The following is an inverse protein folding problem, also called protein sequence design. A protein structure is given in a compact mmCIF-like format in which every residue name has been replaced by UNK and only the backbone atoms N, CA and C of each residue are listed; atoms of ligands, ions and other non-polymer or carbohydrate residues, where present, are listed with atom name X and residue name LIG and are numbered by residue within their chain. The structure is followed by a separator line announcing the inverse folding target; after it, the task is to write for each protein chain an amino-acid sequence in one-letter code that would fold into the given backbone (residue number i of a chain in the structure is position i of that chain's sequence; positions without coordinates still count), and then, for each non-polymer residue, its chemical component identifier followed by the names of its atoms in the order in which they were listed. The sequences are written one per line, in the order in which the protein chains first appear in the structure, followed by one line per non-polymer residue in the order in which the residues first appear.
data_IF_895137525229
#
_entry.id   IF_895137525229
#
_cell.length_a   1.000
_cell.length_b   1.000
_cell.length_c   1.000
_cell.angle_alpha   90.00
_cell.angle_beta   90.00
_cell.angle_gamma   90.00
#
_symmetry.space_group_name_H-M   'P 1'
#
loop_
_entity.id
_entity.type
_entity.pdbx_description
1 polymer ?
#
# COMPACT_ATOMS: atom_id res chain seq x y z
N UNK A 1 27.45 9.81 22.02
CA UNK A 1 26.44 10.43 20.72
C UNK A 1 25.45 8.89 20.02
N UNK A 2 24.76 8.16 20.39
CA UNK A 2 24.48 7.33 19.68
C UNK A 2 22.54 7.01 20.20
N UNK A 3 21.67 7.88 20.30
CA UNK A 3 20.49 7.00 20.88
C UNK A 3 18.90 7.35 20.28
N UNK A 4 19.08 8.92 19.49
CA UNK A 4 18.15 9.45 19.04
C UNK A 4 17.71 8.28 17.93
N UNK A 5 18.89 8.22 16.76
CA UNK A 5 18.03 7.30 15.81
C UNK A 5 17.26 5.87 16.13
N UNK A 6 17.21 5.22 17.33
CA UNK A 6 16.65 4.33 17.49
C UNK A 6 15.32 4.52 18.72
N UNK A 7 14.88 5.48 19.01
CA UNK A 7 13.90 5.77 19.46
C UNK A 7 12.47 5.76 18.31
N UNK A 8 12.70 6.46 17.46
CA UNK A 8 11.87 6.58 16.53
C UNK A 8 11.56 5.30 15.57
N UNK A 9 12.36 4.27 15.54
CA UNK A 9 12.29 3.13 14.71
C UNK A 9 11.91 2.30 15.86
N UNK A 10 12.40 2.41 17.40
CA UNK A 10 11.77 1.35 18.04
C UNK A 10 10.31 1.83 18.52
N UNK A 11 9.74 2.72 18.41
CA UNK A 11 8.28 3.01 18.71
C UNK A 11 7.47 3.09 17.70
N UNK A 12 8.19 3.05 16.50
CA UNK A 12 7.27 2.88 15.37
C UNK A 12 7.02 0.96 15.24
N UNK A 13 8.22 0.12 15.43
CA UNK A 13 8.36 -1.49 15.72
C UNK A 13 7.34 -1.57 16.25
N UNK A 14 7.27 -1.21 17.62
CA UNK A 14 6.59 -1.28 18.79
C UNK A 14 4.63 -1.13 18.52
N UNK A 15 4.45 0.40 17.75
CA UNK A 15 3.34 0.57 18.00
C UNK A 15 2.43 0.23 16.55
N UNK A 16 3.04 0.09 15.19
CA UNK A 16 3.00 0.09 14.14
C UNK A 16 3.26 -1.78 13.55
N UNK A 17 4.66 -1.74 13.84
CA UNK A 17 5.35 -3.16 13.44
C UNK A 17 6.34 -2.70 12.87
N UNK A 18 6.97 -4.01 11.87
CA UNK A 18 7.86 -3.91 10.61
C UNK A 18 7.49 -3.15 9.49
N UNK A 19 8.52 -2.19 9.04
CA UNK A 19 8.41 -1.15 7.61
C UNK A 19 8.65 -1.70 6.33
N UNK A 20 7.95 -2.09 5.54
CA UNK A 20 8.43 -2.26 4.25
C UNK A 20 8.26 -1.14 3.43
N UNK A 21 9.17 -0.99 2.34
CA UNK A 21 8.23 0.34 1.10
C UNK A 21 9.15 -0.36 -0.21
N UNK A 22 8.42 -0.09 -1.25
CA UNK A 22 8.63 -0.16 -2.45
C UNK A 22 7.68 1.21 -3.09
N UNK A 23 8.41 1.55 -4.65
CA UNK A 23 8.23 2.61 -5.64
C UNK A 23 8.12 1.83 -6.86
N UNK A 24 6.78 2.06 -7.69
CA UNK A 24 6.23 1.16 -8.00
C UNK A 24 6.28 2.53 -9.52
N UNK A 25 6.07 2.43 -10.69
CA UNK A 25 5.83 3.15 -11.40
C UNK A 25 4.53 2.77 -12.28
N UNK A 26 3.75 3.87 -12.30
CA UNK A 26 2.39 2.91 -13.00
C UNK A 26 2.44 2.63 -14.68
N UNK A 27 3.26 1.83 -14.90
CA UNK A 27 3.52 1.41 -16.22
C UNK A 27 3.05 -0.37 -16.83
N UNK A 28 3.05 -1.20 -15.65
CA UNK A 28 2.29 -1.94 -15.77
C UNK A 28 2.01 -2.97 -14.45
N UNK A 29 1.12 -3.88 -14.44
CA UNK A 29 1.07 -4.58 -13.60
C UNK A 29 2.43 -5.23 -12.66
N UNK A 30 2.45 -5.31 -11.51
CA UNK A 30 3.96 -5.29 -10.27
C UNK A 30 3.71 -5.41 -9.14
N UNK A 31 4.46 -6.88 -8.59
CA UNK A 31 4.98 -7.35 -7.90
C UNK A 31 5.07 -6.36 -6.39
N UNK A 32 4.36 -5.76 -5.63
CA UNK A 32 4.60 -5.54 -4.64
C UNK A 32 5.58 -5.39 -3.21
N UNK A 33 4.96 -6.32 -2.91
CA UNK A 33 5.14 -7.32 -1.35
C UNK A 33 5.51 -8.40 -1.52
N UNK A 34 6.43 -9.08 -1.10
CA UNK A 34 6.09 -11.04 -1.22
C UNK A 34 6.24 -11.08 0.55
N UNK A 35 4.92 -12.16 0.89
CA UNK A 35 4.98 -12.61 2.13
C UNK A 35 4.94 -13.89 2.51
N UNK A 36 6.34 -13.77 3.32
CA UNK A 36 6.44 -15.18 3.92
C UNK A 36 5.87 -15.21 5.30
N UNK A 37 5.36 -16.78 4.99
CA UNK A 37 4.14 -16.63 6.49
C UNK A 37 2.86 -15.54 7.20
N UNK A 38 2.67 -16.16 8.39
CA UNK A 38 1.37 -15.14 8.32
C UNK A 38 1.51 -13.65 9.25
N UNK A 39 1.00 -12.79 8.42
CA UNK A 39 1.51 -11.58 8.69
C UNK A 39 0.33 -10.87 8.88
N UNK A 40 -0.14 -10.20 10.05
CA UNK A 40 -0.52 -8.98 10.42
C UNK A 40 -0.38 -7.51 9.46
N UNK A 41 -1.11 -7.20 8.54
CA UNK A 41 -1.15 -5.86 7.90
C UNK A 41 -1.05 -4.86 8.60
N UNK A 42 -0.91 -3.94 9.07
CA UNK A 42 -1.35 -2.77 10.03
C UNK A 42 -1.70 -1.54 9.55
N UNK A 43 -0.90 -1.26 8.39
CA UNK A 43 -0.89 -0.01 7.64
C UNK A 43 -0.53 -0.28 6.24
N UNK A 44 -1.22 0.29 5.21
CA UNK A 44 -0.77 0.29 3.84
C UNK A 44 -0.89 1.75 3.36
N UNK A 45 0.02 2.71 2.83
CA UNK A 45 -0.34 3.81 1.97
C UNK A 45 0.54 4.13 1.15
N UNK A 46 0.19 4.74 -0.01
CA UNK A 46 0.84 5.21 -1.23
C UNK A 46 0.92 6.83 -0.71
N UNK A 47 2.64 7.18 -1.68
CA UNK A 47 2.24 9.04 -1.68
C UNK A 47 3.39 9.07 -3.15
N UNK A 48 2.04 9.57 -3.92
CA UNK A 48 2.74 9.88 -5.27
C UNK A 48 4.06 10.53 -5.12
N UNK A 49 4.97 10.31 -6.21
CA UNK A 49 6.07 10.42 -6.72
C UNK A 49 6.80 10.96 -7.95
N UNK A 50 5.50 10.96 -8.68
CA UNK A 50 5.91 10.73 -10.07
C UNK A 50 4.21 11.30 -10.37
N UNK A 51 4.22 12.65 -11.20
CA UNK A 51 3.07 13.26 -12.00
C UNK A 51 2.99 12.62 -13.05
N UNK A 52 1.38 12.32 -13.08
CA UNK A 52 0.44 11.65 -14.40
C UNK A 52 0.79 12.39 -16.21
N UNK A 53 0.72 11.55 -16.73
CA UNK A 53 0.72 12.23 -18.10
C UNK A 53 -0.77 13.06 -18.39
N UNK A 54 -1.62 12.65 -17.65
CA UNK A 54 -3.38 13.18 -17.75
C UNK A 54 -4.07 11.98 -18.48
N UNK A 55 -2.93 10.89 -18.97
CA UNK A 55 -3.79 10.22 -19.04
C UNK A 55 -4.83 9.11 -17.74
N UNK A 56 -5.92 8.53 -17.77
CA UNK A 56 -6.70 7.73 -17.12
C UNK A 56 -5.77 6.63 -16.86
N UNK A 57 -5.60 6.59 -15.28
CA UNK A 57 -5.03 4.65 -15.34
C UNK A 57 -5.84 4.59 -14.17
N UNK A 58 -6.09 2.87 -13.76
CA UNK A 58 -6.51 2.78 -13.02
C UNK A 58 -5.99 1.58 -11.98
N UNK A 59 -5.65 1.81 -10.82
CA UNK A 59 -4.82 1.26 -10.01
C UNK A 59 -5.82 -0.35 -9.29
N UNK A 60 -5.13 -0.95 -9.19
CA UNK A 60 -6.26 -2.29 -8.14
C UNK A 60 -4.96 -3.18 -6.98
N UNK A 61 -4.99 -3.18 -6.00
CA UNK A 61 -4.00 -3.73 -5.07
C UNK A 61 -4.99 -5.11 -4.38
N UNK A 62 -4.02 -6.61 -4.77
CA UNK A 62 -4.76 -7.44 -5.05
C UNK A 62 -3.48 -9.00 -4.53
N UNK A 63 -4.13 -9.98 -3.34
CA UNK A 63 -3.26 -10.88 -3.53
C UNK A 63 -3.11 -11.36 -4.65
N UNK A 64 -1.76 -12.14 -5.72
CA UNK A 64 -1.43 -12.22 -6.53
C UNK A 64 -1.91 -13.16 -7.66
N UNK A 65 -2.23 -14.50 -6.34
CA UNK A 65 -2.03 -15.78 -6.79
C UNK A 65 -3.17 -16.38 -7.12
N UNK A 66 -4.71 -15.49 -6.24
CA UNK A 66 -6.01 -15.96 -6.61
C UNK A 66 -6.59 -14.46 -6.84
N UNK A 67 -5.52 -13.55 -7.08
CA UNK A 67 -6.56 -12.47 -7.77
C UNK A 67 -7.76 -11.32 -6.38
N UNK A 68 -7.06 -12.35 -5.16
CA UNK A 68 -8.50 -11.32 -4.18
C UNK A 68 -7.92 -9.96 -4.01
N UNK A 69 -9.05 -9.27 -3.99
CA UNK A 69 -8.99 -7.90 -3.89
C UNK A 69 -8.49 -7.39 -2.60
N UNK A 70 -7.66 -6.35 -2.29
CA UNK A 70 -7.71 -5.93 -1.00
C UNK A 70 -7.67 -4.63 -0.67
N UNK A 71 -8.46 -3.58 -2.22
CA UNK A 71 -8.97 -2.84 -2.66
C UNK A 71 -9.64 -2.83 -3.23
N UNK A 72 -10.82 -2.41 -3.83
CA UNK A 72 -11.65 -1.51 -4.89
C UNK A 72 -10.37 -0.91 -6.14
N UNK A 73 -10.61 -1.29 -7.33
CA UNK A 73 -10.17 -0.55 -8.36
C UNK A 73 -9.58 1.50 -8.10
N UNK A 74 -8.68 2.01 -8.34
CA UNK A 74 -9.08 3.58 -7.90
C UNK A 74 -8.54 3.82 -9.53
N UNK A 75 -9.32 4.51 -10.45
CA UNK A 75 -8.69 5.61 -11.22
C UNK A 75 -8.55 6.87 -10.91
N UNK A 76 -6.86 6.95 -11.56
CA UNK A 76 -6.43 8.00 -10.91
C UNK A 76 -6.25 8.89 -12.76
N UNK A 77 -6.20 9.91 -12.22
CA UNK A 77 -6.50 10.69 -13.61
C UNK A 77 -5.37 12.12 -13.73
N UNK A 78 -4.98 12.44 -12.42
CA UNK A 78 -4.35 13.69 -12.26
C UNK A 78 -3.87 14.43 -11.20
N UNK A 79 -2.93 12.80 -10.29
CA UNK A 79 -2.69 12.78 -9.13
C UNK A 79 -1.57 13.72 -9.15
N UNK A 80 -1.44 14.72 -8.10
CA UNK A 80 -0.10 15.46 -8.02
C UNK A 80 0.94 15.00 -6.92
N UNK A 81 2.09 15.02 -7.37
CA UNK A 81 3.21 14.41 -6.52
C UNK A 81 3.12 15.40 -4.93
N UNK A 82 3.58 13.90 -3.76
CA UNK A 82 2.98 14.54 -2.70
C UNK A 82 1.51 14.58 -2.36
N UNK A 83 0.70 13.86 -2.97
CA UNK A 83 -1.20 13.30 -2.94
C UNK A 83 -0.50 11.63 -2.16
N UNK A 84 -1.53 11.48 -1.30
CA UNK A 84 -1.36 10.34 -0.30
C UNK A 84 -2.44 9.48 -0.59
N UNK A 85 -2.41 8.23 -1.24
CA UNK A 85 -3.30 7.42 -0.81
C UNK A 85 -3.06 6.51 0.56
N UNK A 86 -4.60 5.86 0.71
CA UNK A 86 -4.63 5.11 1.87
C UNK A 86 -5.02 3.93 1.51
N UNK A 87 -4.99 2.33 1.81
CA UNK A 87 -5.07 1.52 1.67
C UNK A 87 -6.29 1.15 2.80
N UNK A 88 -7.49 0.64 2.88
CA UNK A 88 -8.12 0.60 3.98
C UNK A 88 -8.60 -1.27 4.42
N UNK A 89 -7.63 -1.69 3.35
CA UNK A 89 -8.15 -3.71 3.35
C UNK A 89 -9.62 -3.99 3.74
N UNK A 90 -10.43 -3.03 2.99
CA UNK A 90 -11.57 -3.39 2.80
C UNK A 90 -11.72 -3.77 0.90
N UNK A 91 -12.19 -4.92 0.09
CA UNK A 91 -12.34 -5.07 -1.19
C UNK A 91 -13.38 -4.50 -1.62
N UNK A 92 -14.27 -3.46 -1.40
CA UNK A 92 -15.72 -2.86 -1.83
C UNK A 92 -15.14 -1.42 -1.43
N UNK A 93 -13.75 -0.69 -1.06
CA UNK A 93 -13.60 0.43 -0.84
C UNK A 93 -12.26 0.51 -2.06
N UNK A 94 -12.44 1.77 -2.96
CA UNK A 94 -11.05 2.14 -3.44
C UNK A 94 -10.01 3.03 -2.15
N UNK A 95 -9.24 3.14 -2.93
CA UNK A 95 -8.19 4.60 -2.35
C UNK A 95 -8.65 5.43 -2.06
N UNK A 96 -8.33 5.21 -0.63
CA UNK A 96 -8.55 6.61 0.26
C UNK A 96 -10.00 6.92 0.50
N UNK A 97 -11.15 5.60 0.20
CA UNK A 97 -12.40 5.85 0.21
C UNK A 97 -13.38 6.09 -0.67
N UNK A 98 -14.79 5.42 -0.83
CA UNK A 98 -15.41 6.19 -2.01
C UNK A 98 -15.88 7.52 -2.00
N UNK A 99 -15.39 8.34 -2.74
CA UNK A 99 -15.76 9.84 -2.94
C UNK A 99 -14.95 10.88 -2.06
N UNK A 100 -13.56 10.21 -1.42
CA UNK A 100 -12.75 10.62 -1.18
C UNK A 100 -11.30 11.01 -2.42
N UNK A 101 -10.89 12.39 -2.41
CA UNK A 101 -10.49 12.89 -3.42
C UNK A 101 -8.51 12.25 -2.78
N UNK A 102 -7.71 11.91 -3.28
CA UNK A 102 -6.55 12.01 -2.75
C UNK A 102 -5.72 13.60 -2.46
N UNK A 103 -4.98 14.00 -1.06
CA UNK A 103 -4.77 15.53 -0.64
C UNK A 103 -3.10 15.51 -0.89
N UNK A 104 -2.37 16.78 -1.03
CA UNK A 104 -1.10 16.67 -0.38
C UNK A 104 -1.10 16.40 1.02
N UNK A 105 0.01 15.94 1.12
CA UNK A 105 0.79 15.88 2.21
C UNK A 105 0.36 14.88 3.61
N UNK A 106 -0.99 14.44 3.52
CA UNK A 106 -2.19 14.03 4.47
C UNK A 106 -2.86 12.82 3.39
N UNK A 107 -2.67 11.64 4.14
CA UNK A 107 -3.81 10.34 3.91
C UNK A 107 -5.05 10.90 4.60
N UNK A 108 -6.04 10.38 3.92
CA UNK A 108 -7.40 10.61 5.16
C UNK A 108 -8.38 9.62 4.48
N UNK A 109 -9.57 9.48 5.01
CA UNK A 109 -11.09 8.98 5.15
C UNK A 109 -11.51 9.37 5.44
N UNK A 110 -12.87 9.28 4.93
CA UNK A 110 -14.41 10.26 5.28
C UNK A 110 -15.02 9.32 6.65
N UNK A 111 -15.26 10.43 7.38
CA UNK A 111 -15.44 9.18 8.92
C UNK A 111 -16.17 8.60 8.85
N UNK A 112 -16.82 8.24 7.60
CA UNK A 112 -17.67 7.03 7.41
C UNK A 112 -16.65 5.67 7.30
N UNK A 113 -15.43 5.66 7.00
CA UNK A 113 -14.66 4.59 6.87
C UNK A 113 -13.83 4.80 8.07
N UNK A 114 -13.51 3.28 8.42
CA UNK A 114 -12.89 2.86 9.46
C UNK A 114 -11.23 2.26 9.05
N UNK A 115 -10.16 2.65 9.18
CA UNK A 115 -9.06 1.44 9.23
C UNK A 115 -9.04 0.56 9.06
N UNK A 116 -9.00 -0.70 8.10
CA UNK A 116 -9.13 -1.95 8.57
C UNK A 116 -7.78 -2.89 8.58
N UNK A 117 -7.16 -3.20 9.95
CA UNK A 117 -6.00 -3.98 9.69
C UNK A 117 -6.30 -5.16 8.99
N UNK A 118 -5.61 -6.08 8.20
CA UNK A 118 -6.02 -7.41 7.41
C UNK A 118 -4.77 -8.40 7.48
N UNK A 119 -4.97 -9.62 7.19
CA UNK A 119 -4.19 -10.63 7.26
C UNK A 119 -4.02 -11.08 6.09
N UNK A 120 -2.50 -11.45 5.73
CA UNK A 120 -1.83 -12.37 4.88
C UNK A 120 -1.73 -13.84 5.43
N UNK A 121 -2.18 -14.92 5.28
CA UNK A 121 -2.40 -15.87 6.42
C UNK A 121 -1.55 -16.76 5.82
N UNK A 122 -0.21 -16.32 5.57
CA UNK A 122 1.06 -17.18 5.61
C UNK A 122 1.37 -18.68 4.65
N UNK A 123 0.11 -18.58 3.79
CA UNK A 123 0.35 -19.28 2.43
C UNK A 123 1.88 -19.29 1.71
N UNK A 124 2.20 -20.17 1.24
CA UNK A 124 3.89 -20.27 0.40
C UNK A 124 3.17 -19.53 -0.91
N UNK A 125 4.78 -18.20 -1.15
CA UNK A 125 4.16 -17.57 -2.02
C UNK A 125 3.04 -16.57 -2.50
N UNK A 126 2.71 -15.94 -1.38
CA UNK A 126 1.82 -15.10 -0.93
C UNK A 126 2.23 -13.50 -1.52
N UNK A 127 2.11 -13.15 -2.71
CA UNK A 127 2.42 -11.77 -3.33
C UNK A 127 1.27 -10.60 -3.52
N UNK A 128 2.05 -10.05 -2.20
CA UNK A 128 0.61 -8.16 -2.94
C UNK A 128 1.04 -7.15 -3.94
N UNK A 129 0.34 -7.63 -5.09
CA UNK A 129 0.29 -6.77 -5.98
C UNK A 129 0.04 -5.67 -6.54
N UNK A 130 0.16 -5.03 -7.25
CA UNK A 130 -0.73 -3.66 -7.98
C UNK A 130 -1.12 -4.40 -9.60
N UNK A 131 -2.00 -4.45 -9.75
CA UNK A 131 -2.57 -4.23 -11.18
C UNK A 131 -2.93 -2.88 -11.85
N UNK A 132 -2.92 -3.16 -13.05
CA UNK A 132 -3.11 -1.74 -13.29
C UNK A 132 -3.40 -1.62 -15.00
N UNK A 133 -4.47 -0.54 -15.16
CA UNK A 133 -4.79 -0.69 -16.93
C UNK A 133 -4.90 0.99 -16.98
N UNK A 134 -4.79 1.20 -18.14
CA UNK A 134 -4.02 2.04 -18.61
C UNK A 134 -2.36 2.55 -18.33
N UNK A 135 -2.06 2.85 -19.68
CA UNK A 135 -0.71 2.95 -19.01
C UNK A 135 -0.35 4.17 -18.83
N UNK A 136 0.52 4.72 -17.57
CA UNK A 136 0.89 6.06 -17.13
C UNK A 136 2.84 6.02 -16.82
N UNK A 137 3.52 5.93 -17.46
CA UNK A 137 5.02 6.23 -17.16
C UNK A 137 5.25 6.89 -16.28
N UNK A 138 4.74 8.02 -16.01
CA UNK A 138 5.37 8.84 -15.72
C UNK A 138 4.79 9.34 -14.04
N UNK A 139 3.26 8.64 -14.05
CA UNK A 139 2.91 8.42 -12.75
C UNK A 139 3.41 7.54 -11.64
N UNK A 140 4.12 7.80 -10.37
CA UNK A 140 4.82 6.88 -9.64
C UNK A 140 4.60 6.77 -8.09
N UNK A 141 4.26 5.73 -7.40
CA UNK A 141 3.82 5.74 -6.29
C UNK A 141 4.79 4.76 -5.37
N UNK A 142 5.44 5.78 -3.73
CA UNK A 142 6.01 4.87 -2.90
C UNK A 142 5.35 4.48 -2.26
N UNK A 143 4.92 2.73 -2.01
CA UNK A 143 3.99 2.41 -1.21
C UNK A 143 4.85 2.32 -0.05
N UNK A 144 4.40 2.38 1.37
CA UNK A 144 4.85 1.65 2.64
C UNK A 144 4.02 1.06 3.35
N UNK A 145 3.96 -0.02 3.73
CA UNK A 145 3.70 -1.72 4.00
C UNK A 145 4.34 -1.20 5.57
N UNK A 146 3.44 -1.84 6.80
CA UNK A 146 3.55 -1.87 8.15
C UNK A 146 3.05 -3.02 8.37
N UNK A 147 3.92 -3.94 8.97
CA UNK A 147 3.29 -5.17 9.43
C UNK A 147 3.76 -5.89 11.49
N UNK A 148 3.14 -6.66 11.66
CA UNK A 148 3.43 -7.43 12.64
C UNK A 148 2.99 -8.96 12.04
N UNK A 149 4.45 -9.52 12.43
CA UNK A 149 4.75 -10.91 12.38
C UNK A 149 4.20 -12.16 12.94
N UNK A 150 2.98 -12.81 12.48
CA UNK A 150 2.38 -13.75 13.77
C UNK A 150 2.73 -15.04 14.16
N UNK A 151 3.51 -15.19 13.26
CA UNK A 151 4.51 -16.72 13.41
C UNK A 151 5.90 -16.71 13.42
N UNK A 152 7.03 -17.15 13.57
CA UNK A 152 8.01 -17.36 13.82
C UNK A 152 8.83 -17.00 11.84
N UNK A 153 9.69 -16.81 11.75
CA UNK A 153 9.85 -16.43 10.56
C UNK A 153 9.14 -15.51 9.54
N UNK A 154 7.97 -15.53 10.02
CA UNK A 154 7.30 -14.45 8.67
C UNK A 154 7.81 -13.22 8.68
N UNK A 155 7.84 -12.56 7.35
CA UNK A 155 8.41 -11.49 7.39
C UNK A 155 7.40 -11.10 5.81
N UNK A 156 7.90 -9.73 5.72
CA UNK A 156 7.17 -9.20 4.15
C UNK A 156 8.75 -8.55 3.61
N UNK A 157 8.78 -8.49 2.56
CA UNK A 157 9.94 -7.83 1.83
C UNK A 157 9.24 -7.25 0.48
N UNK A 158 9.92 -6.15 0.07
CA UNK A 158 9.77 -5.84 -1.19
C UNK A 158 10.29 -6.76 -2.05
N UNK A 159 9.28 -7.24 -3.37
CA UNK A 159 9.41 -8.01 -4.42
C UNK A 159 10.47 -7.41 -5.37
#
# INVERSE_FOLDING_TARGET
MANELYLGDAVRNVALGLRVEKTLASLATADMFTVTGECLITLLYGIVTGVGDGGATTIAINEKADSVPICAATTVTSDAVGEVYWVQGDPDLILNGTGQVPVLKIAALLSAFQHSPFIMDGQTGLTIELTQTGDDATHAVKWVLFYIPLEDGANIVAA
#
